data_IF_722594898250
#
_entry.id   IF_722594898250
#
_cell.length_a   1.000
_cell.length_b   1.000
_cell.length_c   1.000
_cell.angle_alpha   90.00
_cell.angle_beta   90.00
_cell.angle_gamma   90.00
#
_symmetry.space_group_name_H-M   'P 1'
#
loop_
_entity.id
_entity.type
_entity.pdbx_description
1 polymer ?
#
# COMPACT_ATOMS: atom_id res chain seq x y z
N UNK A 1 -19.71 -3.89 -0.50
CA UNK A 1 -18.87 -3.56 -2.21
C UNK A 1 -17.89 -5.19 -1.93
N UNK A 2 -17.65 -5.38 -0.69
CA UNK A 2 -16.33 -6.45 -0.87
C UNK A 2 -16.67 -7.88 -1.49
N UNK A 3 -18.52 -8.32 -1.31
CA UNK A 3 -18.72 -9.29 -1.37
C UNK A 3 -19.48 -9.25 -2.84
N UNK A 4 -19.95 -8.57 -3.44
CA UNK A 4 -19.96 -8.03 -4.82
C UNK A 4 -18.48 -8.54 -5.70
N UNK A 5 -17.73 -8.02 -5.57
CA UNK A 5 -16.54 -8.66 -6.30
C UNK A 5 -15.94 -9.66 -5.80
N UNK A 6 -15.96 -10.15 -5.05
CA UNK A 6 -15.75 -11.49 -4.40
C UNK A 6 -16.50 -12.36 -5.57
N UNK A 7 -17.45 -11.90 -5.87
CA UNK A 7 -18.56 -12.85 -6.89
C UNK A 7 -18.17 -12.67 -7.90
N UNK A 8 -17.66 -11.89 -8.51
CA UNK A 8 -17.15 -11.88 -9.77
C UNK A 8 -15.78 -12.52 -10.19
N UNK A 9 -15.37 -13.07 -9.41
CA UNK A 9 -14.17 -14.30 -9.56
C UNK A 9 -14.49 -15.12 -10.78
N UNK A 10 -13.49 -14.71 -12.20
CA UNK A 10 -13.98 -15.79 -13.33
C UNK A 10 -13.31 -16.82 -13.49
N UNK A 11 -12.49 -17.27 -12.66
CA UNK A 11 -11.87 -18.41 -12.46
C UNK A 11 -11.17 -18.51 -11.28
N UNK A 12 -10.92 -19.43 -10.63
CA UNK A 12 -9.84 -19.64 -9.11
C UNK A 12 -8.63 -18.37 -9.41
N UNK A 13 -9.21 -17.99 -8.24
CA UNK A 13 -8.02 -16.96 -8.04
C UNK A 13 -7.62 -15.58 -8.89
N UNK A 14 -8.98 -15.51 -10.24
CA UNK A 14 -8.90 -14.62 -11.12
C UNK A 14 -9.99 -13.93 -11.69
N UNK A 15 -9.66 -12.46 -11.22
CA UNK A 15 -10.98 -11.74 -11.37
C UNK A 15 -11.12 -11.34 -13.25
N UNK A 16 -9.73 -11.63 -13.91
CA UNK A 16 -9.97 -10.52 -15.82
C UNK A 16 -9.10 -12.22 -16.20
N UNK A 17 -9.54 -12.03 -17.41
CA UNK A 17 -8.79 -13.27 -19.03
C UNK A 17 -7.78 -12.26 -20.03
N UNK A 18 -7.13 -12.50 -20.73
CA UNK A 18 -6.18 -13.64 -20.16
C UNK A 18 -5.67 -13.17 -18.96
N UNK A 19 -4.90 -14.75 -18.61
CA UNK A 19 -4.37 -14.28 -17.06
C UNK A 19 -3.30 -13.49 -17.40
N UNK A 20 -3.09 -12.55 -16.70
CA UNK A 20 -2.34 -11.66 -15.96
C UNK A 20 -2.01 -10.90 -15.04
N UNK A 21 -1.75 -11.47 -13.75
CA UNK A 21 -2.03 -11.20 -12.44
C UNK A 21 -1.62 -9.28 -12.26
N UNK A 22 -0.84 -8.78 -13.24
CA UNK A 22 -1.05 -7.43 -13.16
C UNK A 22 -1.56 -6.43 -13.95
N UNK A 23 -2.37 -6.97 -15.29
CA UNK A 23 -3.16 -6.08 -16.29
C UNK A 23 -4.34 -7.46 -16.94
N UNK A 24 -5.23 -6.76 -16.67
CA UNK A 24 -5.30 -4.77 -16.78
C UNK A 24 -5.37 -3.68 -15.88
N UNK A 25 -4.65 -2.80 -15.56
CA UNK A 25 -4.33 -2.39 -14.44
C UNK A 25 -5.66 -1.91 -13.67
N UNK A 26 -6.16 -2.34 -12.21
CA UNK A 26 -6.93 -1.74 -11.10
C UNK A 26 -8.21 -2.79 -11.46
N UNK A 27 -7.93 -3.51 -11.94
CA UNK A 27 -9.09 -5.21 -11.95
C UNK A 27 -8.70 -6.07 -12.18
N UNK A 28 -7.20 -6.83 -12.56
CA UNK A 28 -6.61 -8.03 -12.59
C UNK A 28 -6.52 -8.27 -11.03
N UNK A 29 -6.05 -9.36 -10.51
CA UNK A 29 -6.07 -9.77 -9.60
C UNK A 29 -5.29 -9.63 -8.37
N UNK A 30 -4.03 -8.78 -8.37
CA UNK A 30 -3.35 -7.87 -8.10
C UNK A 30 -4.00 -6.52 -7.72
N UNK A 31 -4.71 -5.76 -8.15
CA UNK A 31 -5.49 -4.84 -7.70
C UNK A 31 -7.08 -5.00 -7.14
N UNK A 32 -7.45 -5.95 -7.75
CA UNK A 32 -8.77 -6.45 -6.97
C UNK A 32 -8.28 -7.06 -5.44
N UNK A 33 -7.29 -7.78 -5.11
CA UNK A 33 -6.89 -7.83 -4.02
C UNK A 33 -6.31 -6.78 -2.88
N UNK A 34 -5.64 -6.11 -3.43
CA UNK A 34 -5.34 -4.62 -2.86
C UNK A 34 -6.62 -3.67 -2.18
N UNK A 35 -7.41 -3.66 -3.13
CA UNK A 35 -9.09 -3.46 -2.76
C UNK A 35 -9.47 -4.04 -1.87
N UNK A 36 -9.74 -5.35 -2.06
CA UNK A 36 -10.67 -6.17 -0.93
C UNK A 36 -10.10 -5.86 0.17
N UNK A 37 -8.70 -6.25 0.29
CA UNK A 37 -7.72 -5.58 1.91
C UNK A 37 -8.48 -4.62 2.40
N UNK A 38 -8.58 -3.37 1.69
CA UNK A 38 -8.44 -2.15 2.13
C UNK A 38 -10.05 -2.15 2.88
N UNK A 39 -10.91 -2.80 1.73
CA UNK A 39 -12.12 -3.16 2.20
C UNK A 39 -12.88 -3.92 3.52
N UNK A 40 -11.80 -4.58 3.73
CA UNK A 40 -12.17 -5.47 4.81
C UNK A 40 -12.67 -7.12 4.58
N UNK A 41 -12.55 -6.74 3.04
CA UNK A 41 -13.10 -8.66 2.57
C UNK A 41 -12.99 -9.86 4.07
N UNK A 42 -13.54 -10.66 3.95
CA UNK A 42 -13.16 -11.89 4.32
C UNK A 42 -11.77 -12.50 4.08
N UNK A 43 -10.97 -12.84 5.23
CA UNK A 43 -9.60 -13.10 4.10
C UNK A 43 -9.50 -14.67 4.36
N UNK A 44 -10.82 -15.30 5.03
CA UNK A 44 -11.03 -16.78 4.83
C UNK A 44 -11.92 -17.16 3.89
N UNK A 45 -12.64 -16.25 2.67
CA UNK A 45 -13.33 -16.22 1.58
C UNK A 45 -12.42 -17.45 0.59
N UNK A 46 -12.68 -18.41 -0.17
CA UNK A 46 -12.26 -19.17 -0.76
C UNK A 46 -11.59 -18.05 -2.01
N UNK A 47 -12.74 -17.50 -2.59
CA UNK A 47 -12.04 -16.63 -3.44
C UNK A 47 -10.98 -15.65 -2.95
N UNK A 48 -10.82 -14.84 -1.85
CA UNK A 48 -9.60 -14.44 -1.39
C UNK A 48 -8.75 -14.96 -1.18
N UNK A 49 -8.58 -16.01 -0.59
CA UNK A 49 -7.58 -17.45 -0.55
C UNK A 49 -6.97 -17.69 -1.60
N UNK A 50 -7.97 -18.47 -2.55
CA UNK A 50 -7.11 -18.49 -4.30
C UNK A 50 -6.73 -17.32 -4.84
N UNK A 51 -7.34 -15.80 -4.67
CA UNK A 51 -6.57 -14.65 -5.49
C UNK A 51 -5.31 -14.90 -4.82
N UNK A 52 -4.71 -15.09 -3.81
CA UNK A 52 -3.99 -14.56 -3.15
C UNK A 52 -2.69 -16.36 -3.36
N UNK A 53 -3.10 -17.45 -3.57
CA UNK A 53 -2.40 -18.48 -3.53
C UNK A 53 -1.91 -18.11 -5.52
N UNK A 54 -2.65 -17.45 -6.14
CA UNK A 54 -2.43 -17.24 -7.53
C UNK A 54 -1.42 -16.25 -7.57
N UNK A 55 -1.67 -14.85 -6.91
CA UNK A 55 -0.06 -14.22 -6.65
C UNK A 55 0.76 -14.67 -6.57
N UNK A 56 0.65 -15.36 -5.06
CA UNK A 56 2.01 -15.62 -4.49
C UNK A 56 2.61 -16.75 -5.83
N UNK A 57 2.15 -17.53 -6.48
CA UNK A 57 2.48 -18.34 -7.77
C UNK A 57 3.27 -17.70 -8.71
N UNK A 58 2.39 -16.90 -8.90
CA UNK A 58 2.71 -16.17 -10.35
C UNK A 58 3.56 -15.06 -10.17
N UNK A 59 4.09 -14.34 -9.46
CA UNK A 59 5.06 -13.51 -8.35
C UNK A 59 6.61 -14.13 -7.90
N UNK A 60 5.99 -15.60 -7.99
CA UNK A 60 7.45 -16.36 -6.98
C UNK A 60 8.69 -15.88 -8.11
N UNK A 61 9.10 -16.40 -9.10
CA UNK A 61 10.12 -16.24 -10.10
C UNK A 61 10.69 -14.87 -9.94
N UNK A 62 9.65 -13.90 -9.60
CA UNK A 62 10.05 -12.16 -9.73
C UNK A 62 10.34 -12.00 -8.38
N UNK A 63 10.11 -12.17 -7.57
CA UNK A 63 10.30 -12.25 -6.28
C UNK A 63 11.83 -12.79 -5.58
N UNK A 64 11.78 -14.09 -6.22
CA UNK A 64 13.24 -14.79 -5.99
C UNK A 64 14.61 -14.23 -6.60
N UNK A 65 14.08 -13.35 -7.82
CA UNK A 65 15.05 -12.86 -8.75
C UNK A 65 15.46 -11.31 -7.58
N UNK A 66 14.77 -11.11 -7.00
CA UNK A 66 14.73 -9.52 -6.42
C UNK A 66 15.74 -10.15 -5.00
N UNK A 67 15.39 -10.96 -4.33
CA UNK A 67 16.03 -11.94 -3.28
C UNK A 67 17.35 -11.78 -3.56
N UNK A 68 17.86 -12.28 -4.79
CA UNK A 68 19.55 -12.51 -5.08
C UNK A 68 19.80 -11.14 -5.88
N UNK A 69 19.50 -10.25 -5.82
CA UNK A 69 19.70 -9.04 -6.60
C UNK A 69 20.16 -7.99 -5.60
N UNK A 70 21.22 -7.56 -6.10
CA UNK A 70 21.00 -6.07 -5.71
C UNK A 70 20.10 -4.56 -5.77
N UNK A 71 19.27 -5.10 -6.77
CA UNK A 71 17.88 -4.28 -7.46
C UNK A 71 17.07 -4.52 -6.58
N UNK A 72 16.49 -3.03 -5.96
CA UNK A 72 15.63 -2.70 -5.58
C UNK A 72 14.14 -3.13 -5.91
N UNK A 73 14.00 -3.21 -6.90
CA UNK A 73 13.25 -3.03 -8.20
C UNK A 73 11.69 -2.77 -7.97
N UNK A 74 10.64 -3.93 -7.60
CA UNK A 74 9.20 -2.51 -7.81
C UNK A 74 9.14 -2.83 -6.43
N UNK A 75 9.62 -2.12 -5.57
CA UNK A 75 9.08 -1.89 -4.39
C UNK A 75 7.37 -2.11 -4.19
N UNK A 76 6.77 -1.06 -4.22
CA UNK A 76 5.49 -0.73 -4.13
C UNK A 76 4.58 -2.62 -4.74
N UNK A 77 4.68 -2.83 -5.70
CA UNK A 77 4.59 -3.91 -5.84
C UNK A 77 4.77 -5.02 -4.98
N UNK A 78 5.83 -5.32 -4.48
CA UNK A 78 5.93 -6.45 -3.27
C UNK A 78 5.53 -6.46 -2.12
N UNK A 79 5.51 -4.77 -1.36
CA UNK A 79 4.77 -4.36 -0.35
C UNK A 79 3.00 -4.77 -0.71
N UNK A 80 2.53 -4.60 -1.73
CA UNK A 80 1.12 -4.86 -1.43
C UNK A 80 1.07 -6.18 -1.45
N UNK A 81 1.98 -7.18 -2.56
CA UNK A 81 1.37 -8.27 -2.24
C UNK A 81 2.01 -8.93 -0.81
N UNK A 82 3.32 -8.38 -0.09
CA UNK A 82 3.12 -8.76 1.12
C UNK A 82 1.97 -8.20 1.61
N UNK A 83 1.60 -7.81 2.12
CA UNK A 83 0.14 -6.74 2.47
C UNK A 83 -0.83 -7.84 2.59
N UNK A 84 -1.33 -7.98 1.54
CA UNK A 84 -2.73 -8.69 1.45
C UNK A 84 -2.25 -10.86 1.66
N UNK A 85 -1.19 -10.89 1.41
CA UNK A 85 -0.95 -12.46 1.19
C UNK A 85 -0.64 -12.23 3.38
N UNK A 86 -0.19 -11.66 3.82
CA UNK A 86 -0.07 -11.48 5.60
C UNK A 86 -1.79 -11.11 6.01
N UNK A 87 -2.82 -10.59 5.30
CA UNK A 87 -3.78 -10.11 5.73
C UNK A 87 -4.75 -11.78 5.40
N UNK A 88 -4.36 -12.62 4.80
CA UNK A 88 -5.05 -13.87 4.38
C UNK A 88 -4.74 -15.25 4.89
N UNK A 89 -3.52 -14.74 5.86
CA UNK A 89 -2.70 -15.46 7.22
C UNK A 89 -1.41 -16.76 5.94
N UNK A 90 -1.42 -15.97 5.19
CA UNK A 90 0.05 -16.64 4.21
C UNK A 90 1.06 -16.05 5.19
N UNK A 91 1.27 -15.71 6.18
CA UNK A 91 2.66 -15.16 6.72
C UNK A 91 3.64 -16.67 7.12
N UNK A 92 2.93 -18.11 7.32
CA UNK A 92 4.07 -19.19 7.52
C UNK A 92 4.84 -19.05 6.16
N UNK A 93 4.39 -19.19 4.98
CA UNK A 93 4.35 -19.38 3.68
C UNK A 93 5.43 -18.95 3.10
N UNK A 94 6.45 -19.78 2.81
CA UNK A 94 8.10 -19.44 2.11
C UNK A 94 8.06 -18.46 1.26
N UNK A 95 6.79 -18.46 0.46
CA UNK A 95 7.22 -17.14 -0.98
C UNK A 95 6.80 -15.75 -0.44
N UNK A 96 5.72 -15.96 1.28
CA UNK A 96 5.53 -14.98 1.77
C UNK A 96 6.73 -14.42 2.76
N UNK A 97 7.32 -15.21 3.43
CA UNK A 97 9.28 -15.18 3.91
C UNK A 97 9.98 -14.38 2.66
N UNK A 98 10.15 -15.17 1.42
CA UNK A 98 10.96 -14.26 0.66
C UNK A 98 10.87 -13.13 0.75
N UNK A 99 9.26 -12.79 0.37
CA UNK A 99 8.81 -10.97 -0.05
C UNK A 99 9.43 -10.32 0.86
N UNK A 100 9.03 -11.14 2.19
CA UNK A 100 9.70 -9.88 3.57
C UNK A 100 10.70 -9.83 3.07
N UNK A 101 11.93 -10.67 3.15
CA UNK A 101 13.25 -10.28 2.35
C UNK A 101 13.30 -9.26 1.93
N UNK A 102 12.96 -9.72 0.69
CA UNK A 102 13.18 -8.02 -0.77
C UNK A 102 12.62 -6.63 0.10
N UNK A 103 11.43 -6.70 0.47
CA UNK A 103 11.21 -5.14 1.06
C UNK A 103 12.25 -4.63 2.14
N UNK A 104 12.35 -5.78 2.99
CA UNK A 104 13.51 -5.22 4.19
C UNK A 104 14.39 -4.44 3.29
N UNK A 105 14.88 -5.78 2.34
CA UNK A 105 16.41 -5.18 1.66
C UNK A 105 16.19 -4.00 1.18
N UNK A 106 14.54 -3.53 0.57
CA UNK A 106 14.15 -2.10 -0.49
C UNK A 106 14.70 -1.13 0.20
N UNK A 107 14.31 -1.23 1.67
CA UNK A 107 14.22 -0.03 2.67
C UNK A 107 15.45 0.27 3.74
N UNK A 108 16.39 -0.76 3.56
CA UNK A 108 17.56 -0.63 4.01
C UNK A 108 18.71 -0.73 3.51
N UNK A 109 18.98 -1.26 2.47
CA UNK A 109 20.31 -1.80 1.71
C UNK A 109 20.41 -0.70 0.39
N UNK A 110 18.70 -0.77 -0.14
CA UNK A 110 18.78 0.20 -1.71
C UNK A 110 18.06 1.24 -1.41
N UNK A 111 17.92 1.74 -0.13
CA UNK A 111 17.70 2.91 0.27
C UNK A 111 16.43 3.81 -0.34
N UNK A 112 15.34 2.68 -0.04
CA UNK A 112 13.91 3.34 -0.41
C UNK A 112 13.88 3.02 -2.09
N UNK A 113 15.47 3.09 -2.93
CA UNK A 113 15.15 3.24 -4.21
C UNK A 113 13.94 2.47 -5.01
N UNK A 114 13.90 3.15 -5.79
CA UNK A 114 13.00 2.05 -7.03
C UNK A 114 12.93 2.68 -8.39
N UNK A 115 12.74 1.47 -9.17
CA UNK A 115 13.51 1.32 -11.24
C UNK A 115 12.25 2.17 -12.10
N UNK A 116 11.16 2.10 -11.20
CA UNK A 116 9.99 3.39 -11.88
C UNK A 116 10.58 4.97 -11.62
N UNK A 117 11.52 5.51 -10.52
CA UNK A 117 11.75 6.33 -10.24
C UNK A 117 13.22 6.74 -10.85
N UNK A 118 13.32 5.94 -11.58
CA UNK A 118 15.12 6.31 -12.16
C UNK A 118 16.23 6.08 -11.16
N UNK A 119 15.80 4.89 -9.94
CA UNK A 119 16.32 4.40 -9.62
C UNK A 119 16.85 5.49 -8.12
N UNK A 120 16.03 6.72 -7.86
CA UNK A 120 15.96 7.29 -6.89
C UNK A 120 14.80 6.92 -6.03
N UNK A 121 15.06 7.33 -4.55
CA UNK A 121 14.44 6.79 -3.77
C UNK A 121 13.09 7.28 -3.83
N UNK A 122 11.99 6.22 -3.75
CA UNK A 122 10.16 6.81 -3.89
C UNK A 122 9.91 6.46 -2.44
N UNK A 123 8.59 7.46 -2.60
CA UNK A 123 8.19 8.08 -1.50
C UNK A 123 6.87 6.87 -1.53
N UNK A 124 6.25 6.47 -2.45
CA UNK A 124 5.47 5.84 -2.87
C UNK A 124 5.69 4.27 -2.33
N UNK A 125 7.08 3.77 -2.73
CA UNK A 125 7.57 2.63 -2.37
C UNK A 125 8.04 2.42 -1.00
N UNK A 126 8.24 3.62 -0.52
CA UNK A 126 8.87 3.25 0.96
C UNK A 126 7.13 3.17 1.79
N UNK A 127 6.43 3.94 1.36
CA UNK A 127 4.67 3.57 2.15
C UNK A 127 4.43 2.43 1.51
N UNK A 128 4.24 1.60 0.84
CA UNK A 128 3.93 0.37 0.16
C UNK A 128 4.91 -0.53 0.96
N UNK A 129 5.79 -0.31 1.05
CA UNK A 129 6.99 -1.62 1.53
C UNK A 129 6.38 -1.47 3.29
N UNK A 130 6.43 -0.40 4.02
CA UNK A 130 6.38 -0.28 5.26
C UNK A 130 4.36 -0.79 5.55
N UNK A 131 3.72 -0.56 4.68
CA UNK A 131 2.53 -1.08 4.79
C UNK A 131 2.24 -2.55 4.75
N UNK A 132 3.16 -3.13 3.38
CA UNK A 132 3.16 -4.53 4.04
C UNK A 132 3.84 -5.12 5.01
N UNK A 133 4.71 -4.51 6.27
CA UNK A 133 5.60 -4.78 6.95
C UNK A 133 4.51 -4.22 8.18
N UNK A 134 3.80 -3.51 7.98
CA UNK A 134 2.95 -3.42 9.36
C UNK A 134 1.56 -4.10 9.22
N UNK A 135 1.02 -5.12 8.18
CA UNK A 135 0.04 -6.20 8.31
C UNK A 135 1.55 -7.20 9.20
N UNK A 136 1.96 -7.77 9.67
CA UNK A 136 3.01 -8.40 10.47
C UNK A 136 3.09 -7.96 11.73
N UNK A 137 2.12 -8.77 13.08
CA UNK A 137 2.04 -8.55 14.57
C UNK A 137 3.46 -8.15 15.12
N UNK A 138 3.57 -6.60 15.69
CA UNK A 138 4.88 -6.57 16.29
C UNK A 138 5.37 -7.86 16.91
N UNK A 139 5.20 -8.23 17.75
CA UNK A 139 5.63 -9.11 18.38
C UNK A 139 6.64 -10.31 17.42
N UNK A 140 6.16 -10.27 16.39
CA UNK A 140 6.61 -11.21 14.86
C UNK A 140 7.76 -10.36 14.30
N UNK A 141 7.85 -9.25 14.73
CA UNK A 141 9.00 -8.27 13.46
C UNK A 141 10.68 -8.69 14.55
N UNK A 142 11.28 -9.17 13.27
CA UNK A 142 12.80 -10.16 13.85
C UNK A 142 13.59 -7.97 13.47
N UNK A 143 14.81 -8.49 14.11
CA UNK A 143 15.68 -7.11 14.09
C UNK A 143 15.84 -6.65 12.80
N UNK A 144 15.84 -7.64 12.00
CA UNK A 144 16.06 -6.70 10.27
C UNK A 144 14.53 -6.28 9.63
N UNK A 145 13.60 -6.76 10.50
CA UNK A 145 12.34 -6.08 9.85
C UNK A 145 12.15 -4.57 10.93
N UNK A 146 12.68 -4.80 11.70
CA UNK A 146 12.82 -3.14 12.73
C UNK A 146 13.48 -2.45 12.16
N UNK A 147 14.80 -2.92 11.91
CA UNK A 147 15.77 -2.10 10.78
C UNK A 147 15.07 -1.26 10.01
N UNK A 148 14.59 -2.09 9.26
CA UNK A 148 14.12 -1.55 7.86
C UNK A 148 12.49 -0.74 7.82
N UNK A 149 11.91 -1.32 8.72
CA UNK A 149 10.68 0.04 9.80
C UNK A 149 11.48 0.94 9.76
N UNK A 150 12.31 1.47 10.62
CA UNK A 150 12.68 2.25 11.48
C UNK A 150 13.52 3.32 9.84
N UNK A 151 14.29 2.62 8.80
CA UNK A 151 14.61 3.25 8.00
C UNK A 151 13.42 3.79 7.11
N UNK A 152 12.91 3.20 6.53
CA UNK A 152 11.67 3.78 5.73
C UNK A 152 10.73 4.65 6.73
N UNK A 153 10.55 4.53 7.68
CA UNK A 153 10.05 5.81 8.66
C UNK A 153 11.13 6.72 8.89
N UNK A 154 12.22 7.18 8.53
CA UNK A 154 13.41 8.02 8.59
C UNK A 154 13.23 8.64 7.30
N UNK A 155 13.28 7.54 5.81
CA UNK A 155 13.11 8.12 4.99
C UNK A 155 11.75 9.20 4.36
N UNK A 156 10.23 9.24 5.23
CA UNK A 156 9.33 9.29 4.94
C UNK A 156 9.47 10.67 6.18
N UNK A 157 9.81 10.84 7.22
CA UNK A 157 9.63 12.25 7.78
C UNK A 157 10.75 12.35 8.37
N UNK A 158 11.89 11.97 8.37
CA UNK A 158 12.96 12.63 9.12
C UNK A 158 13.88 13.63 7.97
N UNK A 159 13.91 12.05 6.97
CA UNK A 159 14.82 12.98 5.63
C UNK A 159 13.78 14.10 4.62
N UNK A 160 12.63 13.74 4.71
CA UNK A 160 11.56 14.55 4.04
C UNK A 160 10.52 14.94 4.73
N UNK A 161 9.61 16.06 4.61
CA UNK A 161 8.60 16.46 4.90
C UNK A 161 7.42 16.00 4.32
N UNK A 162 6.12 15.18 5.02
CA UNK A 162 4.86 14.44 4.38
C UNK A 162 4.15 15.66 3.69
N UNK A 163 4.08 16.97 4.34
CA UNK A 163 3.58 17.77 3.72
C UNK A 163 3.96 18.88 2.88
N UNK A 164 5.22 19.51 2.86
CA UNK A 164 6.21 20.26 1.91
C UNK A 164 6.81 18.97 0.59
N UNK A 165 6.12 17.44 0.68
CA UNK A 165 6.33 16.76 -0.24
C UNK A 165 7.99 16.85 -1.02
N UNK A 166 8.56 17.14 -0.48
CA UNK A 166 9.71 17.22 -1.28
C UNK A 166 10.78 16.27 -1.19
N UNK A 167 10.39 14.83 -1.91
CA UNK A 167 10.87 13.79 -1.80
C UNK A 167 11.48 13.65 -3.52
N UNK A 168 12.79 13.07 -3.22
CA UNK A 168 12.98 12.65 -4.93
C UNK A 168 12.29 12.40 -5.81
N UNK A 169 12.74 13.19 -7.38
CA UNK A 169 11.89 12.51 -8.22
C UNK A 169 12.80 13.07 -9.40
N UNK A 170 12.64 12.30 -10.73
CA UNK A 170 14.18 12.55 -11.67
C UNK A 170 13.85 14.22 -12.14
N UNK A 171 14.64 14.47 -12.93
CA UNK A 171 14.72 15.91 -13.14
C UNK A 171 13.59 16.24 -14.31
N UNK A 172 13.18 17.22 -14.03
CA UNK A 172 12.07 18.57 -14.67
C UNK A 172 11.01 17.50 -14.46
N UNK A 173 10.64 16.61 -13.33
CA UNK A 173 9.40 16.10 -12.06
C UNK A 173 9.07 16.77 -11.19
N UNK A 174 7.67 16.40 -10.38
CA UNK A 174 7.55 16.45 -9.30
C UNK A 174 6.54 15.48 -9.02
N UNK A 175 6.18 16.21 -7.38
CA UNK A 175 5.26 15.28 -6.62
C UNK A 175 4.19 15.20 -7.15
N UNK A 176 3.44 13.70 -7.70
CA UNK A 176 2.44 13.43 -8.08
C UNK A 176 1.55 14.35 -7.38
N UNK A 177 0.45 15.08 -8.04
CA UNK A 177 -0.91 16.26 -7.37
C UNK A 177 -1.89 14.97 -6.47
N UNK A 178 -1.90 13.53 -6.22
CA UNK A 178 -2.25 13.03 -5.62
C UNK A 178 -1.72 12.92 -4.35
N UNK A 179 -0.73 12.96 -3.94
CA UNK A 179 0.08 13.54 -2.37
C UNK A 179 -0.81 14.33 -1.70
N UNK A 180 -1.20 15.45 -2.32
CA UNK A 180 -1.57 16.74 -1.42
C UNK A 180 -3.14 16.24 -1.28
N UNK A 181 -3.97 15.45 -1.97
CA UNK A 181 -5.17 15.02 -1.97
C UNK A 181 -5.75 13.77 -1.27
N UNK A 182 -6.60 13.89 -0.78
CA UNK A 182 -7.33 12.90 -0.15
C UNK A 182 -8.31 11.63 -1.07
N UNK A 183 -7.61 9.96 -0.77
CA UNK A 183 -8.39 9.75 -2.30
C UNK A 183 -8.36 8.24 -1.61
N UNK A 184 -9.26 7.35 -2.48
CA UNK A 184 -9.56 6.29 -2.13
C UNK A 184 -10.08 5.95 -3.45
N UNK A 185 -9.95 4.52 -3.82
CA UNK A 185 -8.85 4.09 -3.46
C UNK A 185 -7.43 4.58 -3.88
N UNK A 186 -6.92 4.20 -3.73
CA UNK A 186 -4.95 4.51 -4.04
C UNK A 186 -4.03 3.60 -4.79
N UNK A 187 -4.50 2.32 -4.57
CA UNK A 187 -3.57 0.97 -5.38
C UNK A 187 -2.13 1.33 -5.16
N UNK A 188 -1.71 1.72 -6.14
CA UNK A 188 0.24 1.44 -5.73
C UNK A 188 0.76 2.67 -5.19
N UNK A 189 -0.29 3.60 -5.44
CA UNK A 189 0.35 5.11 -5.06
C UNK A 189 0.04 5.30 -3.49
N UNK A 190 0.49 6.69 -3.00
CA UNK A 190 0.21 7.10 -1.84
C UNK A 190 0.00 8.37 -1.38
N UNK A 191 -0.95 8.68 -0.86
CA UNK A 191 -0.99 10.04 0.01
C UNK A 191 -0.53 10.02 1.11
N UNK A 192 -1.10 11.46 1.66
CA UNK A 192 -0.37 11.72 2.91
C UNK A 192 -1.38 11.27 4.19
N UNK A 193 -2.55 11.06 3.80
CA UNK A 193 -3.39 9.88 4.53
C UNK A 193 -3.15 8.98 4.31
N UNK A 194 -2.78 8.15 3.44
CA UNK A 194 -2.55 6.58 3.65
C UNK A 194 -0.86 6.64 4.38
N UNK A 195 0.20 7.78 4.16
CA UNK A 195 1.49 7.53 5.21
C UNK A 195 0.85 8.06 6.60
N UNK A 196 0.01 8.50 7.00
CA UNK A 196 -0.62 8.55 8.42
C UNK A 196 -0.97 7.68 8.73
N UNK A 197 -1.59 6.75 8.10
CA UNK A 197 -2.48 5.33 8.82
C UNK A 197 -1.12 4.06 8.75
N UNK A 198 -0.25 4.05 8.01
CA UNK A 198 1.03 3.41 7.57
C UNK A 198 1.26 3.20 9.02
N UNK A 199 1.91 4.69 9.64
CA UNK A 199 2.49 5.47 10.53
C UNK A 199 2.25 5.05 11.50
N UNK A 200 0.48 5.38 12.24
CA UNK A 200 -0.21 4.52 13.16
C UNK A 200 -0.17 3.33 13.71
N UNK A 201 -0.83 2.79 12.26
CA UNK A 201 -0.24 0.89 12.59
C UNK A 201 0.64 0.50 12.93
N UNK A 202 2.50 1.06 12.63
CA UNK A 202 3.51 0.85 13.14
C UNK A 202 4.01 1.55 14.23
N UNK A 203 2.84 2.03 15.25
CA UNK A 203 2.99 3.23 16.12
C UNK A 203 3.95 3.91 16.29
N UNK A 204 4.13 5.01 15.43
CA UNK A 204 4.82 6.22 15.56
C UNK A 204 3.99 7.14 15.53
N UNK A 205 2.59 7.25 15.64
CA UNK A 205 1.17 8.41 15.50
C UNK A 205 2.17 9.30 16.17
N UNK A 206 2.55 9.14 17.40
CA UNK A 206 2.87 10.24 18.57
C UNK A 206 4.26 10.50 18.15
N UNK A 207 5.22 10.61 17.20
CA UNK A 207 5.87 11.55 16.56
C UNK A 207 6.15 12.54 16.43
N UNK A 208 6.83 13.05 16.64
CA UNK A 208 6.89 15.20 16.80
C UNK A 208 6.52 15.28 15.14
N UNK A 209 7.65 14.88 14.50
CA UNK A 209 7.88 14.32 13.00
C UNK A 209 6.47 14.58 12.05
N UNK A 210 5.56 13.90 13.02
CA UNK A 210 3.64 13.56 12.54
C UNK A 210 2.76 14.51 12.29
N UNK A 211 3.28 16.17 13.47
CA UNK A 211 2.71 16.70 13.80
C UNK A 211 2.02 17.54 12.56
N UNK A 212 2.86 17.99 12.09
CA UNK A 212 2.49 18.86 10.57
C UNK A 212 1.67 17.62 9.75
N UNK A 213 1.70 16.51 9.25
CA UNK A 213 0.35 16.06 8.62
C UNK A 213 -0.75 15.97 9.36
N UNK A 214 -0.24 15.70 10.62
CA UNK A 214 -1.76 15.48 11.57
C UNK A 214 -2.70 16.85 11.63
N UNK A 215 -1.85 17.86 11.24
CA UNK A 215 -2.81 19.81 11.45
C UNK A 215 -3.33 19.79 10.15
N UNK A 216 -2.35 18.90 9.22
CA UNK A 216 -2.63 19.65 7.55
C UNK A 216 -4.05 18.53 7.88
N UNK A 217 -3.88 17.36 8.01
CA UNK A 217 -5.41 16.76 7.92
C UNK A 217 -6.19 16.61 8.92
N UNK A 218 -6.53 17.33 9.63
CA UNK A 218 -7.57 18.22 10.54
C UNK A 218 -7.72 19.64 9.93
N UNK A 219 -7.13 20.36 9.07
CA UNK A 219 -7.38 21.56 8.36
C UNK A 219 -7.90 21.44 7.20
N UNK A 220 -8.75 20.35 7.05
CA UNK A 220 -9.38 19.62 5.49
C UNK A 220 -10.63 19.19 6.10
N UNK A 221 -10.71 19.10 7.17
CA UNK A 221 -12.32 18.81 8.14
C UNK A 221 -13.35 19.99 7.52
N UNK A 222 -14.39 19.55 7.33
CA UNK A 222 -15.53 20.70 7.11
C UNK A 222 -16.00 20.74 8.19
N UNK A 223 -17.07 21.62 7.98
CA UNK A 223 -17.91 22.10 9.43
C UNK A 223 -18.74 20.77 9.38
N UNK A 224 -18.98 19.78 8.82
CA UNK A 224 -19.97 18.52 9.32
C UNK A 224 -18.83 17.34 10.08
N UNK A 225 -18.09 17.67 10.34
CA UNK A 225 -17.30 16.58 10.56
C UNK A 225 -16.07 16.16 9.59
N UNK A 226 -16.46 16.40 8.65
CA UNK A 226 -16.20 14.98 7.31
C UNK A 226 -15.20 15.23 6.90
N UNK A 227 -14.32 14.58 5.90
CA UNK A 227 -13.62 15.05 4.93
C UNK A 227 -14.17 14.16 3.36
N UNK A 228 -13.82 15.40 2.31
CA UNK A 228 -14.09 15.37 1.26
C UNK A 228 -12.68 14.41 0.60
N UNK A 229 -13.04 12.82 -0.49
CA UNK A 229 -12.17 12.38 -0.97
C UNK A 229 -12.48 12.34 -2.79
N UNK A 230 -11.05 12.22 -3.26
CA UNK A 230 -11.49 11.73 -4.70
C UNK A 230 -10.96 10.22 -4.60
N UNK A 231 -11.46 9.89 -5.93
CA UNK A 231 -11.18 8.69 -7.15
C UNK A 231 -10.76 8.62 -7.79
N UNK A 232 -9.51 8.66 -7.84
CA UNK A 232 -8.63 8.76 -9.09
C UNK A 232 -8.64 7.82 -10.34
N UNK A 233 -9.76 6.59 -9.65
CA UNK A 233 -9.34 5.40 -10.47
C UNK A 233 -11.12 4.91 -10.58
N UNK A 234 -11.76 5.63 -10.31
CA UNK A 234 -13.53 5.50 -10.39
C UNK A 234 -13.81 4.64 -11.64
N UNK A 235 -13.66 4.93 -12.88
CA UNK A 235 -14.24 4.37 -13.87
C UNK A 235 -13.09 3.27 -14.65
N UNK A 236 -12.09 2.82 -13.65
CA UNK A 236 -11.13 2.07 -14.18
C UNK A 236 -11.33 1.17 -13.05
N UNK A 237 -11.58 0.84 -12.14
CA UNK A 237 -11.71 -0.21 -11.17
C UNK A 237 -13.30 -0.74 -10.93
N UNK A 238 -13.10 -1.79 -10.09
CA UNK A 238 -14.59 -2.14 -9.42
C UNK A 238 -15.54 -0.43 -8.84
N UNK A 239 -16.89 -1.01 -9.40
CA UNK A 239 -17.75 0.05 -8.84
C UNK A 239 -18.00 -0.13 -6.81
N UNK A 240 -18.20 0.96 -6.41
CA UNK A 240 -17.96 0.77 -4.65
C UNK A 240 -19.58 1.32 -4.86
N UNK A 241 -20.48 1.14 -5.35
CA UNK A 241 -21.56 1.58 -5.03
C UNK A 241 -22.49 3.05 -5.12
N UNK A 242 -21.64 3.92 -5.14
CA UNK A 242 -22.31 5.47 -4.62
C UNK A 242 -20.96 6.35 -4.77
N UNK A 243 -20.45 6.20 -6.01
CA UNK A 243 -19.46 7.49 -6.64
C UNK A 243 -18.96 8.35 -5.96
N UNK A 244 -18.61 9.94 -5.52
CA UNK A 244 -17.93 10.45 -4.91
C UNK A 244 -18.51 10.43 -3.16
N UNK A 245 -19.66 10.36 -2.58
CA UNK A 245 -20.29 10.22 -1.38
C UNK A 245 -19.60 8.95 -0.76
N UNK A 246 -19.75 7.91 -1.53
CA UNK A 246 -19.15 6.78 -0.85
C UNK A 246 -17.23 6.32 -0.33
N UNK A 247 -16.68 7.63 -1.89
CA UNK A 247 -15.32 8.00 -1.81
C UNK A 247 -14.87 8.78 -0.05
N UNK A 248 -15.72 9.61 -0.07
CA UNK A 248 -15.77 11.01 0.75
C UNK A 248 -16.36 9.88 2.15
N UNK A 249 -16.98 9.11 2.66
CA UNK A 249 -17.25 8.05 3.54
C UNK A 249 -16.32 7.27 4.08
N UNK A 250 -15.18 6.83 2.98
CA UNK A 250 -14.11 5.84 3.24
C UNK A 250 -12.74 6.72 3.89
N UNK A 251 -12.88 8.06 3.08
CA UNK A 251 -11.97 8.88 3.22
C UNK A 251 -12.37 9.82 4.67
N UNK A 252 -13.66 9.80 4.90
CA UNK A 252 -13.54 9.72 6.10
C UNK A 252 -13.59 9.07 7.83
N UNK A 253 -13.50 7.74 7.27
CA UNK A 253 -13.53 6.98 8.36
C UNK A 253 -11.65 6.59 8.72
N UNK A 254 -10.82 6.51 7.62
CA UNK A 254 -9.63 6.43 7.25
C UNK A 254 -9.08 7.63 8.40
N UNK A 255 -9.54 9.14 7.97
CA UNK A 255 -9.26 10.19 8.54
C UNK A 255 -9.02 9.95 10.29
N UNK A 256 -10.63 9.63 10.44
CA UNK A 256 -11.04 9.27 11.85
C UNK A 256 -10.12 8.33 12.88
N UNK A 257 -9.90 6.97 12.03
CA UNK A 257 -9.15 6.23 12.08
C UNK A 257 -7.48 6.43 12.76
N UNK A 258 -7.14 8.07 12.11
CA UNK A 258 -6.31 8.17 12.06
C UNK A 258 -5.59 9.62 13.21
N UNK A 259 -7.07 10.05 13.34
CA UNK A 259 -7.15 11.06 14.24
C UNK A 259 -7.34 10.55 15.66
N UNK A 260 -7.58 9.54 15.84
CA UNK A 260 -8.57 8.69 16.92
C UNK A 260 -7.26 8.05 17.62
#
# INVERSE_FOLDING_TARGET
PASSILEKQVASGRWQLPEHYYSPKYRSTHWTLMLLEELRADPNSTAFQDGVEFMLSQSRSRVEHYSKSADPGFTCLFGNILRYAVYAGFLPDSRTQTLIDVVTYSLTNADCSCKYNTDLPCSWGAARSLWGLAAIPGNMHTASMRKSIQAGTNFLLAKYNLVEANYPFPEGGRIHQIWNKLNFPLFYQADILFVLRVMKQLGYAQQAQIQPALTWLQSRQNQAGRWSGSSPFQNRTWSLSRDKEDTSRWVTLQSLSVLK
#
